data_IF_894102645343
#
_entry.id   IF_894102645343
#
_cell.length_a   1.000
_cell.length_b   1.000
_cell.length_c   1.000
_cell.angle_alpha   90.00
_cell.angle_beta   90.00
_cell.angle_gamma   90.00
#
_symmetry.space_group_name_H-M   'P 1'
#
loop_
_entity.id
_entity.type
_entity.pdbx_description
1 polymer ?
#
# COMPACT_ATOMS: atom_id res chain seq x y z
N UNK A 1 32.76 22.70 0.91
CA UNK A 1 31.61 21.91 2.06
C UNK A 1 30.45 21.02 0.79
N UNK A 2 31.02 19.87 0.62
CA UNK A 2 30.37 18.86 -0.38
C UNK A 2 29.11 18.46 -0.15
N UNK A 3 27.80 19.38 -0.30
CA UNK A 3 26.41 19.06 -0.02
C UNK A 3 26.30 17.51 -1.70
N UNK A 4 26.79 16.51 -1.20
CA UNK A 4 26.32 15.65 -2.27
C UNK A 4 24.59 15.12 -2.03
N UNK A 5 23.95 15.85 -2.64
CA UNK A 5 22.46 15.56 -2.53
C UNK A 5 21.76 14.10 -2.13
N UNK A 6 21.91 13.56 -0.76
CA UNK A 6 21.79 11.91 -0.28
C UNK A 6 20.50 11.79 -0.98
N UNK A 7 20.24 10.61 -0.72
CA UNK A 7 19.32 9.90 -1.41
C UNK A 7 17.99 10.27 -0.93
N UNK A 8 17.08 10.66 -1.61
CA UNK A 8 15.79 11.67 -0.93
C UNK A 8 14.98 10.23 0.39
N UNK A 9 14.98 11.40 1.58
CA UNK A 9 14.39 10.05 2.61
C UNK A 9 13.42 9.25 2.26
N UNK A 10 12.40 9.53 1.40
CA UNK A 10 11.36 8.73 0.73
C UNK A 10 11.81 8.54 -0.91
N UNK A 11 11.72 7.06 -0.98
CA UNK A 11 11.88 6.84 -2.64
C UNK A 11 10.30 6.84 -2.79
N UNK A 12 9.35 6.44 -2.92
CA UNK A 12 8.05 6.32 -3.29
C UNK A 12 7.13 6.49 -1.99
N UNK A 13 5.65 6.95 -2.43
CA UNK A 13 5.06 7.49 -1.97
C UNK A 13 3.55 6.82 -2.96
N UNK A 14 2.71 5.88 -2.00
CA UNK A 14 1.54 5.33 -2.76
C UNK A 14 0.58 5.51 -2.31
N UNK A 15 -0.71 6.11 -2.78
CA UNK A 15 -1.54 6.55 -2.47
C UNK A 15 -2.71 4.82 -2.58
N UNK A 16 -3.33 4.23 -2.26
CA UNK A 16 -4.33 2.87 -2.06
C UNK A 16 -5.17 3.37 -2.44
N UNK A 17 -5.50 2.08 -3.31
CA UNK A 17 -6.72 1.98 -4.37
C UNK A 17 -7.46 0.48 -3.86
N UNK A 18 -8.83 1.27 -4.57
CA UNK A 18 -9.61 0.52 -3.75
C UNK A 18 -10.02 -0.80 -4.95
N UNK A 19 -9.51 -2.13 -4.25
CA UNK A 19 -9.68 -3.13 -4.75
C UNK A 19 -10.70 -4.37 -4.16
N UNK A 20 -11.91 -4.96 -5.32
CA UNK A 20 -12.71 -6.20 -4.80
C UNK A 20 -12.14 -7.42 -4.00
N UNK A 21 -12.64 -7.86 -2.69
CA UNK A 21 -12.29 -8.98 -2.25
C UNK A 21 -12.90 -9.86 -1.74
N UNK A 22 -13.63 -10.66 -2.39
CA UNK A 22 -15.34 -11.12 -2.31
C UNK A 22 -16.39 -10.55 -2.59
N UNK A 23 -17.16 -10.33 -1.71
CA UNK A 23 -18.17 -9.58 -1.25
C UNK A 23 -18.23 -8.09 -1.02
N UNK A 24 -16.60 -7.96 -0.52
CA UNK A 24 -16.28 -6.38 -0.20
C UNK A 24 -15.69 -5.47 -1.00
N UNK A 25 -14.68 -4.64 -0.03
CA UNK A 25 -13.20 -3.70 -0.49
C UNK A 25 -12.33 -3.37 0.22
N UNK A 26 -11.56 -3.28 -0.56
CA UNK A 26 -10.14 -2.88 0.17
C UNK A 26 -9.65 -2.26 -0.16
N UNK A 27 -8.36 -1.14 0.46
CA UNK A 27 -7.63 -0.12 0.27
C UNK A 27 -6.21 -0.92 0.16
N UNK A 28 -5.89 -1.21 -1.21
CA UNK A 28 -4.50 -1.77 -1.64
C UNK A 28 -3.43 -0.71 -1.59
N UNK A 29 -2.32 -1.64 -0.93
CA UNK A 29 -1.25 -0.95 -1.05
C UNK A 29 -0.02 -1.50 -2.10
N UNK A 30 -0.23 -2.85 -1.44
CA UNK A 30 0.74 -3.75 -2.27
C UNK A 30 0.13 -5.34 -2.76
N UNK A 31 0.52 -5.69 -3.62
CA UNK A 31 1.39 -4.98 -4.89
C UNK A 31 1.27 -3.87 -5.58
N UNK A 32 1.87 -3.03 -5.74
CA UNK A 32 2.21 -2.34 -6.80
C UNK A 32 2.81 -2.16 -8.03
N UNK A 33 2.81 -1.75 -8.92
CA UNK A 33 3.53 -1.67 -10.21
C UNK A 33 4.77 -1.18 -10.30
N UNK A 34 5.32 -0.08 -9.33
CA UNK A 34 6.78 0.35 -9.22
C UNK A 34 7.20 -0.41 -7.87
N UNK A 35 6.15 -0.84 -6.87
CA UNK A 35 6.72 -1.30 -5.63
C UNK A 35 6.39 -2.99 -5.86
N UNK A 36 6.75 -4.13 -5.82
CA UNK A 36 5.94 -5.51 -5.63
C UNK A 36 6.17 -5.79 -4.05
N UNK A 37 7.51 -5.42 -3.48
CA UNK A 37 7.50 -6.03 -2.34
C UNK A 37 8.27 -4.90 -1.34
N UNK A 38 8.01 -4.95 0.06
CA UNK A 38 8.59 -4.08 0.39
C UNK A 38 9.61 -5.14 1.99
N UNK A 39 10.89 -5.46 1.71
CA UNK A 39 11.57 -6.46 2.25
C UNK A 39 10.54 -7.38 2.42
N UNK A 40 9.84 -8.16 3.24
CA UNK A 40 9.70 -9.72 3.18
C UNK A 40 7.63 -9.33 3.27
N UNK A 41 7.62 -8.35 3.04
CA UNK A 41 6.19 -7.70 2.96
C UNK A 41 5.65 -7.63 1.14
N UNK A 42 4.91 -9.11 0.67
CA UNK A 42 4.08 -8.83 -1.03
C UNK A 42 2.91 -8.60 -0.96
N UNK A 43 2.13 -8.19 0.41
CA UNK A 43 0.69 -8.10 0.68
C UNK A 43 0.63 -7.13 1.64
N UNK A 44 -0.27 -5.89 1.01
CA UNK A 44 -0.63 -4.78 2.38
C UNK A 44 -2.20 -4.53 1.79
N UNK A 45 -3.12 -4.98 2.47
CA UNK A 45 -4.09 -4.60 2.63
C UNK A 45 -5.05 -3.70 3.87
N UNK A 46 -5.77 -2.66 3.49
CA UNK A 46 -6.34 -1.57 4.49
C UNK A 46 -7.90 -2.49 4.30
N UNK A 47 -8.22 -3.01 5.18
CA UNK A 47 -9.71 -3.84 5.47
C UNK A 47 -10.65 -2.34 6.03
N UNK A 48 -11.36 -2.00 5.36
CA UNK A 48 -12.60 -0.80 6.02
C UNK A 48 -12.34 0.57 6.02
N UNK A 49 -13.10 1.38 6.63
CA UNK A 49 -14.15 1.36 7.17
C UNK A 49 -15.46 0.40 6.82
N UNK A 50 -15.65 -0.78 7.15
CA UNK A 50 -16.92 -1.35 6.59
C UNK A 50 -17.96 -1.77 7.67
N UNK A 51 -19.11 -1.78 7.62
CA UNK A 51 -19.88 -2.47 8.75
C UNK A 51 -20.36 -3.75 8.29
N UNK A 52 -20.02 -4.65 8.73
CA UNK A 52 -20.46 -6.08 8.71
C UNK A 52 -21.65 -6.56 9.61
N UNK A 53 -22.77 -6.53 8.68
CA UNK A 53 -23.72 -6.92 9.09
C UNK A 53 -23.69 -8.74 9.82
N UNK A 54 -24.46 -9.01 11.35
CA UNK A 54 -24.20 -10.45 11.42
C UNK A 54 -24.72 -11.36 10.86
N UNK A 55 -23.89 -12.05 10.98
CA UNK A 55 -23.70 -14.10 10.44
C UNK A 55 -24.59 -14.51 10.33
#
# INVERSE_FOLDING_TARGET
>A
MNDRPGTPAVELTIDPRIRPVGSGSVRRLLPYRQRRMVGPFTFLDIMGPEELDPG
#
